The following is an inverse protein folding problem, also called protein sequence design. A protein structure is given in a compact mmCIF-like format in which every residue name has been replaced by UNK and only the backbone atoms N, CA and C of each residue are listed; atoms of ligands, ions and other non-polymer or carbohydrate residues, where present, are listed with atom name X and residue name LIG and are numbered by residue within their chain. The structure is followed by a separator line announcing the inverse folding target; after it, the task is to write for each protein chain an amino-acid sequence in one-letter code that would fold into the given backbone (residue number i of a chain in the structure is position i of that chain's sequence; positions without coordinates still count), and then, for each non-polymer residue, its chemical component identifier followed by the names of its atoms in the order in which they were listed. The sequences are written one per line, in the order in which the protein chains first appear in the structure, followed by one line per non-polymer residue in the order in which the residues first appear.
data_IF_881593120540
#
_entry.id   IF_881593120540
#
_cell.length_a   1.000
_cell.length_b   1.000
_cell.length_c   1.000
_cell.angle_alpha   90.00
_cell.angle_beta   90.00
_cell.angle_gamma   90.00
#
_symmetry.space_group_name_H-M   'P 1'
#
loop_
_entity.id
_entity.type
_entity.pdbx_description
1 polymer ?
#
# COMPACT_ATOMS: atom_id res chain seq x y z
N UNK A 1 1.13 8.00 -26.18
CA UNK A 1 0.19 8.20 -25.09
C UNK A 1 0.67 9.75 -24.64
N UNK A 2 -0.31 10.90 -24.21
CA UNK A 2 -0.08 12.02 -23.29
C UNK A 2 0.05 11.35 -21.92
N UNK A 3 1.20 11.78 -21.30
CA UNK A 3 1.21 11.56 -19.55
C UNK A 3 1.24 12.98 -18.84
N UNK A 4 0.29 12.52 -17.89
CA UNK A 4 0.09 14.39 -16.81
C UNK A 4 1.08 14.45 -16.32
N UNK A 5 1.39 15.90 -15.81
CA UNK A 5 2.16 16.63 -15.15
C UNK A 5 2.39 16.24 -13.77
N UNK A 6 3.59 15.80 -12.79
CA UNK A 6 3.97 15.81 -12.05
C UNK A 6 2.94 16.16 -10.78
N UNK A 7 3.21 17.42 -10.98
CA UNK A 7 2.32 18.49 -10.07
C UNK A 7 0.66 18.33 -10.30
N UNK A 8 0.47 17.85 -11.56
CA UNK A 8 -1.27 17.43 -11.21
C UNK A 8 -1.62 15.82 -10.41
N UNK A 9 -0.45 15.00 -10.79
CA UNK A 9 -0.43 13.50 -9.79
C UNK A 9 -0.47 13.62 -8.59
N UNK A 10 0.40 15.09 -7.89
CA UNK A 10 0.51 15.11 -6.81
C UNK A 10 -0.59 15.51 -5.92
N UNK A 11 -1.38 16.89 -7.19
CA UNK A 11 -2.68 17.29 -6.72
C UNK A 11 -3.96 16.43 -6.68
N UNK A 12 -4.08 15.27 -7.48
CA UNK A 12 -5.08 14.39 -7.61
C UNK A 12 -5.01 13.62 -5.97
N UNK A 13 -3.69 13.18 -6.06
CA UNK A 13 -3.75 12.50 -4.63
C UNK A 13 -3.71 13.26 -3.77
N UNK A 14 -3.44 14.42 -3.35
CA UNK A 14 -3.49 14.94 -2.38
C UNK A 14 -5.17 15.42 -1.74
N UNK A 15 -6.15 15.37 -2.87
CA UNK A 15 -7.64 15.38 -2.89
C UNK A 15 -8.23 13.74 -3.07
N UNK A 16 -7.60 12.84 -2.15
CA UNK A 16 -8.23 11.44 -2.52
C UNK A 16 -8.30 11.17 -3.75
N UNK A 17 -7.63 11.77 -4.79
CA UNK A 17 -7.82 10.92 -6.10
C UNK A 17 -7.10 9.96 -6.45
N UNK A 18 -7.81 8.83 -7.33
CA UNK A 18 -6.91 7.79 -7.87
C UNK A 18 -5.90 8.05 -8.94
N UNK A 19 -5.04 7.59 -9.01
CA UNK A 19 -3.96 7.74 -10.16
C UNK A 19 -3.28 6.43 -10.67
N UNK A 20 -2.87 6.29 -11.81
CA UNK A 20 -2.34 5.30 -12.15
C UNK A 20 -1.05 5.68 -12.79
N UNK A 21 -0.01 4.65 -11.79
CA UNK A 21 1.25 5.26 -12.24
C UNK A 21 1.87 3.86 -13.22
N UNK A 22 3.09 4.28 -14.16
CA UNK A 22 3.30 3.29 -15.13
C UNK A 22 5.09 3.34 -15.03
N UNK A 23 5.25 1.87 -15.02
CA UNK A 23 6.70 1.49 -15.42
C UNK A 23 6.84 1.23 -16.96
N UNK A 24 7.84 2.00 -17.24
CA UNK A 24 7.90 1.97 -19.05
C UNK A 24 9.46 1.44 -19.33
N UNK A 25 10.29 0.94 -18.31
CA UNK A 25 11.39 0.71 -18.08
C UNK A 25 12.06 -0.44 -17.92
N UNK A 26 10.77 -1.42 -18.09
CA UNK A 26 11.04 -3.12 -17.63
C UNK A 26 12.34 -3.36 -18.78
N UNK A 27 13.11 -3.90 -18.41
CA UNK A 27 14.53 -5.08 -19.29
C UNK A 27 13.68 -5.99 -19.93
N UNK A 28 12.48 -6.45 -19.15
CA UNK A 28 11.82 -7.26 -19.75
C UNK A 28 10.55 -6.84 -21.57
N UNK A 29 10.08 -5.62 -21.22
CA UNK A 29 9.35 -5.30 -22.31
C UNK A 29 8.00 -5.39 -21.78
N UNK A 30 7.87 -5.94 -20.60
CA UNK A 30 5.81 -5.88 -20.13
C UNK A 30 6.19 -4.32 -19.00
N UNK A 31 5.35 -3.48 -19.56
CA UNK A 31 5.06 -2.60 -19.05
C UNK A 31 4.33 -3.04 -17.60
N UNK A 32 4.17 -2.81 -16.16
CA UNK A 32 3.05 -2.88 -15.30
C UNK A 32 3.01 -1.38 -14.86
N UNK A 33 1.42 -1.22 -14.29
CA UNK A 33 0.71 -0.45 -13.72
C UNK A 33 0.39 -0.62 -12.60
N UNK A 34 0.19 0.30 -11.61
CA UNK A 34 -0.72 0.00 -10.56
C UNK A 34 -1.43 1.18 -10.45
N UNK A 35 -2.52 1.02 -9.58
CA UNK A 35 -3.79 2.17 -9.08
C UNK A 35 -3.28 2.48 -7.94
N UNK A 36 -2.89 3.76 -7.86
CA UNK A 36 -2.83 3.73 -6.46
C UNK A 36 -3.27 5.50 -5.68
N UNK A 37 -3.81 5.80 -4.51
CA UNK A 37 -4.11 6.63 -3.66
C UNK A 37 -3.51 6.84 -2.48
N UNK A 38 -3.71 8.28 -1.95
CA UNK A 38 -3.13 8.21 -0.67
C UNK A 38 -4.37 7.59 0.31
N UNK A 39 -3.66 6.76 1.26
CA UNK A 39 -4.22 5.69 2.04
C UNK A 39 -5.30 6.45 3.43
N UNK A 40 -4.54 7.78 3.35
CA UNK A 40 -5.77 8.38 4.60
C UNK A 40 -6.83 8.80 3.99
N UNK A 41 -7.46 8.46 2.69
CA UNK A 41 -8.55 9.11 1.90
C UNK A 41 -9.22 8.06 1.13
N UNK A 42 -8.81 6.74 1.73
CA UNK A 42 -9.33 5.49 0.67
C UNK A 42 -11.01 5.44 1.91
N UNK A 43 -11.47 5.14 1.34
CA UNK A 43 -12.77 4.47 1.53
C UNK A 43 -13.12 2.68 1.08
N UNK A 44 -14.00 2.45 1.19
CA UNK A 44 -14.86 1.01 0.63
C UNK A 44 -15.17 0.99 -0.57
N UNK A 45 -15.41 1.73 -1.64
CA UNK A 45 -15.75 2.40 -2.87
C UNK A 45 -14.52 2.21 -3.80
N UNK A 46 -13.55 2.75 -3.10
CA UNK A 46 -11.96 2.60 -3.62
C UNK A 46 -11.59 1.42 -3.94
N UNK A 47 -11.42 0.72 -2.48
CA UNK A 47 -10.80 -0.83 -2.48
C UNK A 47 -11.66 -1.66 -3.28
N UNK A 48 -13.19 -1.17 -3.24
CA UNK A 48 -14.14 -2.41 -4.61
C UNK A 48 -13.37 -1.96 -5.61
N UNK A 49 -13.51 -0.72 -6.44
CA UNK A 49 -12.49 -0.28 -7.32
C UNK A 49 -11.54 -1.19 -7.57
N UNK A 50 -10.45 -1.12 -6.85
CA UNK A 50 -9.09 -1.29 -7.19
C UNK A 50 -9.12 -3.46 -7.16
N UNK A 51 -9.78 -3.77 -6.47
CA UNK A 51 -10.05 -5.04 -6.77
C UNK A 51 -11.07 -5.32 -8.00
N UNK A 52 -11.53 -4.62 -8.51
CA UNK A 52 -13.03 -5.13 -9.77
C UNK A 52 -11.96 -5.05 -10.75
N UNK A 53 -11.22 -3.67 -10.99
CA UNK A 53 -10.36 -2.96 -12.25
C UNK A 53 -9.31 -3.69 -12.38
N UNK A 54 -8.19 -2.94 -11.16
CA UNK A 54 -6.67 -3.33 -11.36
C UNK A 54 -6.84 -4.63 -10.95
N UNK A 55 -7.49 -5.59 -10.45
CA UNK A 55 -7.24 -7.36 -9.84
C UNK A 55 -6.59 -7.41 -9.25
N UNK A 56 -5.47 -7.10 -9.09
CA UNK A 56 -4.61 -7.40 -8.25
C UNK A 56 -4.17 -7.63 -6.52
N UNK A 57 -3.48 -7.48 -5.84
CA UNK A 57 -3.23 -7.19 -4.98
C UNK A 57 -3.46 -6.30 -4.27
N UNK A 58 -4.49 -5.59 -3.55
CA UNK A 58 -4.66 -4.56 -2.41
C UNK A 58 -3.71 -4.28 -1.14
N UNK A 59 -2.35 -3.82 -1.70
CA UNK A 59 -1.52 -3.58 -0.94
C UNK A 59 -1.56 -2.30 -0.39
N UNK A 60 -0.46 -1.85 1.01
CA UNK A 60 -0.16 -0.66 1.81
C UNK A 60 1.07 -0.46 1.72
N UNK A 61 1.22 0.47 1.02
CA UNK A 61 3.27 1.18 1.33
C UNK A 61 2.91 2.06 2.67
N UNK A 62 4.34 1.50 3.26
CA UNK A 62 4.07 1.77 4.75
C UNK A 62 5.77 2.56 4.91
N UNK A 63 6.44 3.51 5.53
CA UNK A 63 7.79 3.76 5.72
C UNK A 63 7.93 2.56 6.73
N UNK A 64 8.97 2.54 7.06
CA UNK A 64 10.41 1.89 8.07
C UNK A 64 9.64 2.32 9.56
N UNK A 65 9.75 3.67 9.79
CA UNK A 65 9.38 3.96 11.15
C UNK A 65 7.67 3.20 11.47
N UNK A 66 7.07 4.01 9.87
CA UNK A 66 5.47 3.48 10.65
C UNK A 66 5.27 1.60 10.95
N UNK A 67 5.99 0.94 9.84
CA UNK A 67 6.31 -0.94 9.87
C UNK A 67 6.99 -1.44 11.53
N UNK A 68 7.85 -0.43 12.31
CA UNK A 68 7.91 -0.69 13.10
C UNK A 68 6.95 -0.15 14.46
N UNK A 69 6.73 1.34 14.52
CA UNK A 69 5.39 1.31 15.24
C UNK A 69 4.30 0.49 15.23
N UNK A 70 3.66 -0.19 14.54
CA UNK A 70 2.94 -1.34 13.90
C UNK A 70 3.07 -2.74 14.44
N UNK A 71 4.51 -3.00 14.88
CA UNK A 71 5.13 -3.72 15.09
C UNK A 71 4.92 -5.14 14.14
N UNK A 72 5.14 -4.67 12.98
CA UNK A 72 5.19 -5.83 11.46
C UNK A 72 6.04 -6.10 11.29
N UNK A 73 6.65 -7.43 11.47
CA UNK A 73 7.26 -8.26 11.01
C UNK A 73 7.53 -8.85 9.19
N UNK A 74 8.73 -8.73 8.75
CA UNK A 74 8.63 -9.11 7.52
C UNK A 74 8.25 -10.53 6.91
N UNK A 75 7.12 -10.77 6.25
CA UNK A 75 6.75 -11.92 5.81
C UNK A 75 7.13 -13.09 5.74
N UNK A 76 8.95 -12.68 4.92
CA UNK A 76 9.61 -14.22 5.19
C UNK A 76 11.07 -13.60 4.86
N UNK A 77 11.93 -14.31 5.43
CA UNK A 77 13.62 -14.13 5.27
C UNK A 77 13.37 -14.78 4.07
N UNK A 78 14.05 -14.05 2.85
CA UNK A 78 14.73 -14.88 1.60
C UNK A 78 16.23 -15.73 1.95
N UNK A 79 16.41 -16.71 1.36
CA UNK A 79 17.62 -17.71 1.59
C UNK A 79 19.03 -17.09 1.45
N UNK A 80 18.91 -15.63 0.27
CA UNK A 80 19.92 -14.64 0.40
C UNK A 80 20.59 -14.26 1.52
N UNK A 81 19.42 -13.89 2.62
CA UNK A 81 19.37 -12.74 3.69
C UNK A 81 18.71 -11.46 3.37
N UNK A 82 18.35 -11.29 1.86
CA UNK A 82 17.88 -10.40 1.66
C UNK A 82 16.16 -10.24 2.49
N UNK A 83 15.68 -9.42 2.83
CA UNK A 83 14.26 -9.27 3.82
C UNK A 83 12.98 -8.65 2.62
N UNK A 84 12.07 -9.44 2.55
CA UNK A 84 10.83 -9.19 1.60
C UNK A 84 10.55 -7.91 2.33
N UNK A 85 10.50 -6.77 1.23
CA UNK A 85 9.83 -5.66 1.51
C UNK A 85 7.97 -5.78 1.82
N UNK A 86 7.31 -7.30 1.66
CA UNK A 86 6.32 -7.47 2.68
C UNK A 86 6.55 -7.96 3.55
N UNK A 87 5.55 -7.16 4.66
CA UNK A 87 5.43 -7.59 5.63
C UNK A 87 3.93 -8.98 5.93
N UNK A 88 3.84 -9.27 7.37
CA UNK A 88 2.82 -9.93 7.41
C UNK A 88 1.52 -9.52 7.40
N UNK A 89 0.58 -9.72 6.64
CA UNK A 89 -0.99 -9.31 6.28
C UNK A 89 -1.88 -8.84 7.73
N UNK A 90 -2.09 -7.36 7.53
CA UNK A 90 -2.53 -7.21 8.65
C UNK A 90 -4.41 -6.89 8.87
N UNK A 91 -4.70 -6.50 9.95
CA UNK A 91 -6.57 -6.11 9.62
C UNK A 91 -6.42 -4.95 10.99
N UNK A 92 -7.48 -4.84 10.93
CA UNK A 92 -7.94 -3.87 12.02
C UNK A 92 -8.13 -4.78 13.13
N UNK A 93 -7.77 -4.28 14.39
CA UNK A 93 -8.59 -5.05 15.81
C UNK A 93 -9.94 -4.92 16.35
N UNK A 94 -10.61 -3.95 15.67
CA UNK A 94 -12.18 -3.71 15.96
C UNK A 94 -12.67 -2.54 14.83
N UNK A 95 -13.95 -2.67 14.57
CA UNK A 95 -14.64 -1.75 13.49
C UNK A 95 -14.61 -3.08 12.27
N UNK A 96 -14.45 -4.04 12.24
CA UNK A 96 -14.34 -5.28 10.95
C UNK A 96 -15.54 -6.15 11.31
N UNK A 97 -15.54 -7.23 10.27
CA UNK A 97 -16.56 -8.40 10.53
C UNK A 97 -15.39 -9.11 10.13
N UNK A 98 -15.33 -9.98 8.71
CA UNK A 98 -14.56 -11.22 7.99
C UNK A 98 -12.76 -10.60 7.76
N UNK A 99 -12.64 -9.28 7.94
CA UNK A 99 -11.59 -8.37 7.04
C UNK A 99 -12.03 -8.57 5.53
N UNK A 100 -12.35 -9.44 4.91
CA UNK A 100 -12.27 -9.91 3.72
C UNK A 100 -12.93 -8.48 2.84
N UNK A 101 -14.37 -8.05 3.28
CA UNK A 101 -15.02 -6.67 2.35
C UNK A 101 -14.30 -5.93 2.39
N UNK A 102 -14.66 -5.03 0.87
CA UNK A 102 -14.14 -3.82 0.34
C UNK A 102 -13.96 -3.07 1.95
N UNK A 103 -15.19 -2.60 3.01
CA UNK A 103 -15.76 -2.13 4.12
C UNK A 103 -14.43 -2.49 4.97
N UNK A 104 -14.01 -3.59 5.48
CA UNK A 104 -12.83 -4.09 6.66
C UNK A 104 -12.02 -3.77 5.97
N UNK A 105 -11.19 -3.82 4.21
CA UNK A 105 -9.88 -3.41 3.85
C UNK A 105 -9.90 -1.90 4.17
N UNK A 106 -10.72 -1.58 3.82
CA UNK A 106 -10.60 0.31 3.91
C UNK A 106 -10.67 0.68 5.20
N UNK A 107 -11.46 -0.22 6.46
CA UNK A 107 -10.91 0.26 7.45
C UNK A 107 -9.24 -0.01 8.37
N UNK A 108 -9.42 -1.08 7.62
CA UNK A 108 -8.15 -1.79 8.28
C UNK A 108 -6.75 -0.79 7.67
N UNK A 109 -6.78 0.18 6.38
CA UNK A 109 -6.01 0.50 5.66
C UNK A 109 -6.11 2.15 6.47
N UNK A 110 -7.21 2.43 7.15
CA UNK A 110 -7.48 3.96 7.45
C UNK A 110 -7.44 3.77 8.97
N UNK A 111 -7.06 2.70 10.01
CA UNK A 111 -6.89 2.65 11.37
C UNK A 111 -5.14 2.01 11.35
N UNK A 112 -4.42 1.18 10.17
CA UNK A 112 -3.12 1.39 9.70
C UNK A 112 -2.39 3.18 9.66
N UNK A 113 -3.01 3.75 8.99
CA UNK A 113 -2.52 4.98 8.62
C UNK A 113 -2.56 6.08 9.95
N UNK A 114 -3.71 5.66 10.57
CA UNK A 114 -3.84 7.17 11.67
C UNK A 114 -3.04 7.29 12.55
N UNK A 115 -2.85 8.73 12.50
CA UNK A 115 -1.61 8.53 13.60
C UNK A 115 -1.34 8.35 14.72
N UNK A 116 -2.72 8.30 15.82
CA UNK A 116 -2.64 7.65 17.07
C UNK A 116 -2.71 6.25 17.22
N UNK A 117 -2.49 5.44 15.81
CA UNK A 117 -2.74 4.09 16.37
C UNK A 117 -1.48 3.49 16.41
N UNK A 118 -1.38 2.54 17.50
CA UNK A 118 -0.81 1.64 18.12
C UNK A 118 -0.44 0.17 17.88
N UNK A 119 0.44 -0.52 18.15
CA UNK A 119 0.45 -2.04 17.40
C UNK A 119 -0.69 -2.75 18.13
N UNK A 120 -1.62 -2.85 18.91
CA UNK A 120 -2.70 -3.49 19.47
C UNK A 120 -3.44 -3.25 18.55
N UNK A 121 -2.96 -2.27 18.11
CA UNK A 121 -5.21 -1.79 16.88
C UNK A 121 -4.54 -3.12 15.82
N UNK A 122 -4.34 -3.28 15.83
CA UNK A 122 -3.75 -4.33 14.81
C UNK A 122 -3.81 -5.55 15.00
N UNK A 123 -4.15 -6.66 14.25
CA UNK A 123 -4.12 -8.30 14.22
C UNK A 123 -3.58 -8.55 12.83
N UNK A 124 -2.42 -9.75 13.15
CA UNK A 124 -1.78 -10.36 12.30
C UNK A 124 -2.34 -11.88 12.55
N UNK A 125 -2.95 -12.81 10.98
CA UNK A 125 -2.54 -12.13 9.44
C UNK A 125 -4.09 -11.35 9.29
N UNK A 126 -4.27 -10.99 8.60
CA UNK A 126 -5.00 -10.52 7.69
C UNK A 126 -5.26 -10.63 6.29
N UNK A 127 -6.04 -9.63 5.49
CA UNK A 127 -6.29 -9.13 3.86
C UNK A 127 -5.63 -8.31 3.28
N UNK A 128 -4.92 -7.26 4.63
CA UNK A 128 -4.04 -6.18 3.55
C UNK A 128 -2.94 -6.29 4.08
N UNK A 129 -1.98 -6.26 2.84
CA UNK A 129 -0.46 -6.57 2.62
C UNK A 129 0.60 -5.23 2.92
N UNK A 130 0.82 -5.21 3.78
CA UNK A 130 1.96 -3.82 3.78
C UNK A 130 3.26 -4.12 3.42
N UNK A 131 3.68 -3.12 2.63
CA UNK A 131 4.71 -3.49 1.81
C UNK A 131 6.01 -1.90 2.25
N UNK A 132 6.98 -2.31 2.50
CA UNK A 132 7.80 -0.88 3.62
C UNK A 132 8.55 -0.29 2.40
N UNK A 133 8.54 0.82 1.74
CA UNK A 133 9.19 1.75 0.98
C UNK A 133 10.66 1.66 1.54
N UNK A 134 11.57 1.77 1.07
CA UNK A 134 13.09 1.91 1.60
C UNK A 134 13.54 3.57 1.63
N UNK A 135 14.52 3.48 2.66
CA UNK A 135 14.78 5.28 3.15
C UNK A 135 15.13 5.90 1.84
N UNK A 136 14.90 6.92 1.73
CA UNK A 136 15.21 7.78 0.48
C UNK A 136 14.16 7.43 -0.80
N UNK A 137 13.50 6.74 -0.71
CA UNK A 137 12.10 6.93 -1.63
C UNK A 137 12.69 6.58 -2.86
N UNK A 138 11.56 7.23 -3.63
CA UNK A 138 12.48 6.97 -5.02
C UNK A 138 13.82 7.27 -5.46
N UNK A 139 14.28 8.08 -4.81
CA UNK A 139 15.80 8.79 -5.28
C UNK A 139 16.71 7.26 -5.02
N UNK A 140 16.04 6.73 -3.94
CA UNK A 140 17.47 5.38 -3.73
C UNK A 140 16.59 4.28 -4.34
N UNK A 141 15.11 3.73 -5.08
CA UNK A 141 14.91 2.84 -5.50
C UNK A 141 14.09 3.56 -6.42
N UNK A 142 13.99 3.53 -7.85
CA UNK A 142 13.08 3.77 -8.51
C UNK A 142 11.68 2.53 -8.84
N UNK A 143 10.60 2.15 -7.60
CA UNK A 143 9.88 1.31 -7.09
C UNK A 143 8.46 1.65 -7.43
N UNK A 144 7.64 1.34 -7.68
CA UNK A 144 5.58 1.84 -7.29
C UNK A 144 5.62 1.83 -5.56
N UNK A 145 6.17 1.44 -4.75
CA UNK A 145 6.11 1.51 -3.15
C UNK A 145 6.67 2.51 -2.61
N UNK A 146 8.08 3.19 -3.60
CA UNK A 146 8.53 4.23 -2.92
C UNK A 146 7.99 5.81 -3.41
N UNK A 147 7.00 5.36 -4.99
CA UNK A 147 6.78 6.80 -5.44
C UNK A 147 5.37 6.86 -4.73
#
# INVERSE_FOLDING_TARGET
MELNSVEDIISDIRQGRMVVLLDDETEHGVNEGVVMMAAEHVAADDVNFMARKARGLVCLALTEERRRLLGLPPMAEEPSGEKSNFTVSIEAREGITTGISAADRARTIQVAVAPATVADDIVQPGHIFPLVAVPGGVLTRAGHTEA
#
